data_IF_304031856251
#
_entry.id   IF_304031856251
#
_cell.length_a   1.000
_cell.length_b   1.000
_cell.length_c   1.000
_cell.angle_alpha   90.00
_cell.angle_beta   90.00
_cell.angle_gamma   90.00
#
_symmetry.space_group_name_H-M   'P 1'
#
loop_
_entity.id
_entity.type
_entity.pdbx_description
1 polymer ?
#
# COMPACT_ATOMS: atom_id res chain seq x y z
N UNK A 1 -6.58 31.22 11.18
CA UNK A 1 -5.41 30.20 10.88
C UNK A 1 -6.04 28.84 10.71
N UNK A 2 -6.04 29.14 9.49
CA UNK A 2 -6.48 27.46 8.55
C UNK A 2 -5.35 26.31 8.90
N UNK A 3 -5.06 25.45 10.01
CA UNK A 3 -4.52 24.50 10.15
C UNK A 3 -4.32 24.11 9.20
N UNK A 4 -3.47 23.56 8.46
CA UNK A 4 -2.86 22.68 6.92
C UNK A 4 -3.11 21.81 7.68
N UNK A 5 -4.07 21.10 6.69
CA UNK A 5 -4.79 19.63 6.60
C UNK A 5 -3.64 18.76 5.91
N UNK A 6 -2.54 18.80 6.44
CA UNK A 6 -1.47 17.98 6.39
C UNK A 6 -2.06 16.68 6.65
N UNK A 7 -2.22 15.85 5.66
CA UNK A 7 -3.02 14.34 5.30
C UNK A 7 -2.07 13.54 6.11
N UNK A 8 -2.63 13.31 7.53
CA UNK A 8 -1.69 12.34 8.46
C UNK A 8 -1.23 11.22 7.54
N UNK A 9 0.03 10.89 7.98
CA UNK A 9 0.25 9.25 7.01
C UNK A 9 -0.52 8.60 7.65
N UNK A 10 -0.95 7.80 6.64
CA UNK A 10 -1.88 6.51 6.93
C UNK A 10 -1.07 5.48 7.72
N UNK A 11 -1.84 4.94 8.75
CA UNK A 11 -1.69 4.25 9.85
C UNK A 11 -1.65 2.79 9.26
N UNK A 12 -1.00 1.73 9.71
CA UNK A 12 -1.06 0.75 9.47
C UNK A 12 -1.94 -0.03 9.21
N UNK A 13 -3.33 -0.25 9.33
CA UNK A 13 -4.53 -0.60 9.07
C UNK A 13 -5.08 0.20 8.05
N UNK A 14 -4.60 1.11 7.64
CA UNK A 14 -5.38 2.20 6.27
C UNK A 14 -4.72 1.05 5.15
N UNK A 15 -3.29 1.38 5.17
CA UNK A 15 -2.05 0.52 4.36
C UNK A 15 -2.92 -0.48 4.19
N UNK A 16 -2.59 -1.31 4.95
CA UNK A 16 -3.10 -2.56 5.23
C UNK A 16 -4.54 -2.80 3.97
N UNK A 17 -5.53 -2.11 4.10
CA UNK A 17 -6.69 -1.95 3.52
C UNK A 17 -6.44 -1.32 2.18
N UNK A 18 -5.70 -1.15 1.71
CA UNK A 18 -5.30 -0.26 0.03
C UNK A 18 -4.62 -1.60 -0.63
N UNK A 19 -3.85 -2.22 0.28
CA UNK A 19 -2.91 -3.19 -0.31
C UNK A 19 -3.95 -4.56 -0.53
N UNK A 20 -4.87 -4.40 0.27
CA UNK A 20 -6.23 -5.69 -0.19
C UNK A 20 -6.56 -5.59 -1.53
N UNK A 21 -6.75 -4.40 -1.11
CA UNK A 21 -7.74 -3.71 -2.62
C UNK A 21 -6.92 -3.74 -3.84
N UNK A 22 -5.97 -3.05 -3.86
CA UNK A 22 -4.94 -3.52 -4.68
C UNK A 22 -4.98 -4.66 -5.34
N UNK A 23 -4.42 -5.54 -4.51
CA UNK A 23 -4.44 -7.14 -4.54
C UNK A 23 -5.15 -7.60 -5.18
N UNK A 24 -6.54 -7.16 -4.78
CA UNK A 24 -7.97 -7.35 -5.61
C UNK A 24 -8.05 -7.28 -6.96
N UNK A 25 -7.55 -5.45 -6.81
CA UNK A 25 -7.92 -4.81 -8.68
C UNK A 25 -6.94 -5.87 -9.67
N UNK A 26 -5.88 -5.91 -9.11
CA UNK A 26 -4.52 -6.47 -9.86
C UNK A 26 -4.80 -7.95 -10.02
N UNK A 27 -5.22 -8.50 -9.20
CA UNK A 27 -5.25 -10.01 -9.59
C UNK A 27 -4.59 -10.88 -8.96
N UNK A 28 -3.44 -10.48 -8.40
CA UNK A 28 -2.39 -10.69 -7.35
C UNK A 28 -2.51 -11.69 -6.33
N UNK A 29 -1.65 -13.08 -6.49
CA UNK A 29 -2.40 -14.01 -6.06
C UNK A 29 -0.73 -14.77 -5.30
N UNK A 30 0.26 -13.64 -5.94
CA UNK A 30 1.29 -14.64 -5.54
C UNK A 30 2.71 -13.87 -5.02
N UNK A 31 3.90 -14.58 -4.86
CA UNK A 31 4.72 -13.38 -4.80
C UNK A 31 5.56 -12.84 -6.17
N UNK A 32 4.69 -13.53 -7.37
CA UNK A 32 5.42 -12.84 -8.72
C UNK A 32 4.52 -11.77 -9.23
N UNK A 33 3.88 -11.77 -8.13
CA UNK A 33 2.81 -10.37 -9.17
C UNK A 33 3.16 -9.02 -7.78
N UNK A 34 4.17 -9.29 -7.16
CA UNK A 34 4.76 -8.15 -6.14
C UNK A 34 5.13 -6.79 -7.23
N UNK A 35 5.83 -7.23 -8.06
CA UNK A 35 6.07 -5.85 -9.27
C UNK A 35 4.98 -5.16 -10.03
N UNK A 36 3.63 -5.74 -9.33
CA UNK A 36 2.37 -5.43 -10.17
C UNK A 36 1.51 -4.67 -9.37
N UNK A 37 1.83 -5.11 -7.78
CA UNK A 37 0.88 -4.67 -6.63
C UNK A 37 1.63 -3.47 -6.54
N UNK A 38 3.39 -3.65 -5.75
CA UNK A 38 4.13 -1.97 -5.73
C UNK A 38 4.06 -1.07 -6.66
N UNK A 39 3.64 -1.14 -8.17
CA UNK A 39 4.16 -0.42 -9.23
C UNK A 39 2.49 0.71 -8.40
N UNK A 40 1.18 -0.23 -8.09
CA UNK A 40 0.10 0.36 -8.30
C UNK A 40 0.25 1.26 -6.78
N UNK A 41 0.79 -0.04 -5.43
CA UNK A 41 0.73 0.75 -4.71
C UNK A 41 1.96 1.77 -3.59
N UNK A 42 2.89 1.81 -4.44
CA UNK A 42 3.55 3.37 -4.72
C UNK A 42 2.99 4.24 -5.44
N UNK A 43 1.93 4.06 -6.01
CA UNK A 43 2.04 5.69 -6.77
C UNK A 43 0.27 5.98 -5.91
N UNK A 44 -0.19 5.09 -5.61
CA UNK A 44 -1.70 5.68 -4.44
C UNK A 44 -1.01 5.84 -3.10
N UNK A 45 -0.47 5.27 -2.75
CA UNK A 45 0.36 5.64 -1.39
C UNK A 45 1.52 6.78 -1.28
N UNK A 46 1.84 6.75 -2.33
CA UNK A 46 2.80 8.01 -2.56
C UNK A 46 2.66 9.19 -1.37
N UNK A 47 3.39 10.09 -0.90
CA UNK A 47 3.17 10.72 0.55
C UNK A 47 2.53 10.39 1.41
N UNK A 48 1.73 9.13 1.43
CA UNK A 48 0.73 9.16 2.43
C UNK A 48 1.16 7.58 3.27
N UNK A 49 1.61 7.09 2.71
CA UNK A 49 2.34 6.35 3.44
C UNK A 49 4.12 5.86 3.60
N UNK A 50 4.70 5.26 3.82
CA UNK A 50 6.04 5.04 3.94
C UNK A 50 6.05 4.14 3.44
N UNK A 51 7.42 3.80 2.08
CA UNK A 51 7.63 2.64 0.80
C UNK A 51 7.51 1.04 1.54
N UNK A 52 8.17 1.69 2.72
CA UNK A 52 8.87 0.20 3.27
C UNK A 52 8.15 -0.72 4.01
N UNK A 53 7.11 0.48 4.67
CA UNK A 53 5.89 -0.13 5.54
C UNK A 53 5.02 -0.76 4.56
N UNK A 54 4.71 -0.15 2.98
CA UNK A 54 4.18 -0.76 1.70
C UNK A 54 4.60 -2.13 1.45
N UNK A 55 6.00 -2.29 1.14
CA UNK A 55 7.07 -3.19 0.28
C UNK A 55 6.80 -4.57 1.24
N UNK A 56 6.47 -4.19 3.08
CA UNK A 56 6.98 -5.18 4.14
C UNK A 56 5.28 -5.95 4.36
N UNK A 57 3.88 -4.80 3.93
CA UNK A 57 2.82 -5.37 4.36
C UNK A 57 2.25 -6.33 2.80
N UNK A 58 2.98 -5.71 1.21
CA UNK A 58 2.60 -6.00 0.24
C UNK A 58 3.19 -7.40 0.50
N UNK A 59 4.76 -8.03 0.91
CA UNK A 59 5.39 -9.12 1.16
C UNK A 59 4.48 -9.90 1.72
N UNK A 60 3.89 -9.61 3.07
CA UNK A 60 2.93 -10.69 3.85
C UNK A 60 2.58 -10.87 2.78
N UNK A 61 1.51 -9.98 2.67
CA UNK A 61 -0.24 -10.62 2.26
C UNK A 61 0.13 -11.26 0.79
N UNK A 62 1.48 -11.81 -0.09
CA UNK A 62 1.21 -12.48 -1.10
C UNK A 62 2.30 -13.61 -0.70
N UNK A 63 2.94 -13.41 0.32
CA UNK A 63 4.17 -14.62 0.54
C UNK A 63 3.29 -15.77 1.59
N UNK A 64 1.58 -15.25 1.80
CA UNK A 64 0.62 -16.34 2.68
C UNK A 64 0.38 -17.31 1.84
#
# INVERSE_FOLDING_TARGET
IIEEYRPKPLGEAEVKEVIERIVGQVGASSPKDMGKVMGVAMKELKGKADGTLVQQLVKERLSG
#
